data_IF_194271576857
#
_entry.id   IF_194271576857
#
_cell.length_a   1.000
_cell.length_b   1.000
_cell.length_c   1.000
_cell.angle_alpha   90.00
_cell.angle_beta   90.00
_cell.angle_gamma   90.00
#
_symmetry.space_group_name_H-M   'P 1'
#
loop_
_entity.id
_entity.type
_entity.pdbx_description
1 polymer ?
#
# COMPACT_ATOMS: atom_id res chain seq x y z
N UNK A 1 -22.33 16.35 8.43
CA UNK A 1 -21.36 17.26 8.53
C UNK A 1 -21.52 18.84 8.56
N UNK A 2 -23.16 18.94 8.10
CA UNK A 2 -23.23 20.02 7.78
C UNK A 2 -22.25 21.16 6.61
N UNK A 3 -21.51 20.42 5.83
CA UNK A 3 -20.73 20.91 4.49
C UNK A 3 -21.92 21.21 3.05
N UNK A 4 -23.10 20.62 3.62
CA UNK A 4 -23.92 21.29 1.93
C UNK A 4 -23.41 22.76 1.58
N UNK A 5 -22.98 22.89 2.33
CA UNK A 5 -23.22 24.76 1.77
C UNK A 5 -21.43 24.99 1.36
N UNK A 6 -20.84 24.32 1.22
CA UNK A 6 -19.99 24.59 0.62
C UNK A 6 -19.94 24.23 -1.02
N UNK A 7 -20.22 25.78 -1.49
CA UNK A 7 -20.06 25.58 -3.03
C UNK A 7 -18.52 26.22 -3.76
N UNK A 8 -17.51 26.90 -2.85
CA UNK A 8 -15.93 27.12 -3.62
C UNK A 8 -15.26 27.00 -2.67
N UNK A 9 -14.19 27.22 -3.08
CA UNK A 9 -12.52 26.70 -2.75
C UNK A 9 -12.59 27.95 -0.76
N UNK A 10 -13.22 28.93 -1.42
CA UNK A 10 -13.29 30.40 0.17
C UNK A 10 -14.18 28.99 1.44
N UNK A 11 -15.64 28.85 0.78
CA UNK A 11 -16.14 28.44 1.44
C UNK A 11 -15.64 27.23 2.33
N UNK A 12 -14.99 26.18 1.56
CA UNK A 12 -13.91 25.27 2.27
C UNK A 12 -12.91 25.82 3.21
N UNK A 13 -12.26 26.87 3.27
CA UNK A 13 -11.22 27.31 3.94
C UNK A 13 -12.24 27.73 5.09
N UNK A 14 -12.97 28.39 5.00
CA UNK A 14 -13.86 29.21 6.14
C UNK A 14 -14.49 28.13 7.30
N UNK A 15 -15.48 27.46 6.32
CA UNK A 15 -16.02 26.36 7.01
C UNK A 15 -15.13 24.86 7.23
N UNK A 16 -14.37 24.76 6.87
CA UNK A 16 -13.20 23.03 7.05
C UNK A 16 -12.35 23.86 8.17
N UNK A 17 -12.35 23.20 9.38
CA UNK A 17 -11.43 23.89 10.34
C UNK A 17 -10.10 22.66 10.20
N UNK A 18 -8.63 23.45 10.07
CA UNK A 18 -7.84 22.23 10.21
C UNK A 18 -7.72 21.67 11.47
N UNK A 19 -7.03 20.33 11.61
CA UNK A 19 -7.47 19.64 12.53
C UNK A 19 -6.21 18.62 12.32
N UNK A 20 -5.54 17.91 13.65
CA UNK A 20 -4.49 17.24 13.84
C UNK A 20 -5.06 16.08 13.99
N UNK A 21 -4.22 14.96 13.77
CA UNK A 21 -4.61 13.60 14.45
C UNK A 21 -5.17 12.86 15.43
N UNK A 22 -4.43 14.00 16.58
CA UNK A 22 -5.03 14.09 17.97
C UNK A 22 -6.47 14.23 17.84
N UNK A 23 -7.02 15.53 17.20
CA UNK A 23 -8.63 15.71 17.33
C UNK A 23 -9.23 14.89 16.68
N UNK A 24 -8.87 13.96 15.72
CA UNK A 24 -9.50 12.90 14.59
C UNK A 24 -9.79 11.38 15.44
N UNK A 25 -8.82 11.47 16.39
CA UNK A 25 -8.77 10.28 16.76
C UNK A 25 -9.54 9.60 17.86
N UNK A 26 -10.33 10.34 18.80
CA UNK A 26 -11.56 9.87 19.21
C UNK A 26 -12.74 9.24 18.30
N UNK A 27 -12.77 10.11 16.89
CA UNK A 27 -13.57 9.45 16.43
C UNK A 27 -13.02 8.10 15.10
N UNK A 28 -11.76 7.85 15.34
CA UNK A 28 -11.30 6.33 14.87
C UNK A 28 -11.61 5.40 15.87
N UNK A 29 -11.17 6.04 17.11
CA UNK A 29 -11.70 5.11 18.51
C UNK A 29 -13.14 4.02 18.31
N UNK A 30 -13.80 5.23 18.36
CA UNK A 30 -15.61 5.00 17.89
C UNK A 30 -15.62 4.00 17.13
N UNK A 31 -14.80 4.73 15.54
CA UNK A 31 -14.91 3.67 14.59
C UNK A 31 -14.72 2.38 14.39
N UNK A 32 -13.55 2.23 14.97
CA UNK A 32 -12.85 0.92 15.67
C UNK A 32 -13.77 -0.19 16.29
N UNK A 33 -14.61 0.02 17.21
CA UNK A 33 -15.46 -0.70 17.73
C UNK A 33 -16.54 -0.74 16.63
N UNK A 34 -16.30 -0.84 15.35
CA UNK A 34 -17.43 -0.95 14.67
C UNK A 34 -19.27 -0.17 14.47
N UNK A 35 -18.91 1.41 15.11
CA UNK A 35 -19.70 2.16 15.25
C UNK A 35 -20.00 2.96 13.71
N UNK A 36 -21.25 2.72 13.23
CA UNK A 36 -21.29 2.82 11.91
C UNK A 36 -21.59 4.75 11.74
N UNK A 37 -21.16 5.12 10.45
CA UNK A 37 -21.47 6.32 9.92
C UNK A 37 -20.86 8.07 11.01
N UNK A 38 -19.07 7.50 11.20
CA UNK A 38 -18.44 8.53 12.48
C UNK A 38 -18.03 9.58 11.68
N UNK A 39 -16.93 9.07 10.71
CA UNK A 39 -16.36 10.00 9.97
C UNK A 39 -16.69 9.97 8.26
N UNK A 40 -17.53 8.85 8.32
CA UNK A 40 -17.55 8.49 6.47
C UNK A 40 -18.94 7.36 7.13
N UNK A 41 -19.79 7.28 5.86
CA UNK A 41 -21.29 7.11 5.81
C UNK A 41 -20.22 5.56 5.92
N UNK A 42 -21.28 4.68 6.73
CA UNK A 42 -20.99 2.71 7.17
C UNK A 42 -20.13 2.56 8.14
N UNK A 43 -19.22 1.82 7.89
CA UNK A 43 -17.79 1.62 8.40
C UNK A 43 -16.30 1.00 7.72
N UNK A 44 -15.55 1.21 8.27
CA UNK A 44 -14.70 1.64 7.45
C UNK A 44 -14.33 0.07 7.35
N UNK A 45 -13.76 -0.33 5.90
CA UNK A 45 -13.45 -1.81 5.36
C UNK A 45 -11.95 -2.15 6.38
N UNK A 46 -11.05 -0.98 6.82
CA UNK A 46 -9.47 -1.20 6.67
C UNK A 46 -9.22 0.46 7.70
N UNK A 47 -8.18 -0.11 8.60
CA UNK A 47 -7.16 0.45 9.07
C UNK A 47 -5.62 0.81 8.53
N UNK A 48 -5.77 1.61 7.74
CA UNK A 48 -4.16 2.09 7.56
C UNK A 48 -3.68 2.20 8.57
N UNK A 49 -2.33 1.44 9.06
CA UNK A 49 -1.29 1.93 10.14
C UNK A 49 -0.39 3.13 9.13
N UNK A 50 0.41 3.87 9.77
CA UNK A 50 1.27 4.63 9.67
C UNK A 50 2.33 4.89 10.86
N UNK A 51 4.00 4.76 10.43
CA UNK A 51 4.95 4.91 10.88
C UNK A 51 4.78 6.22 11.38
N UNK A 52 4.47 6.08 13.14
CA UNK A 52 4.34 7.41 13.64
C UNK A 52 5.91 7.74 14.28
N UNK A 53 5.67 9.21 14.52
CA UNK A 53 7.30 9.26 15.15
C UNK A 53 7.27 9.88 16.10
N UNK A 54 6.56 10.08 16.88
CA UNK A 54 6.15 10.19 18.27
C UNK A 54 5.34 10.04 19.10
N UNK A 55 3.87 10.09 18.41
CA UNK A 55 2.69 9.53 19.19
C UNK A 55 2.17 8.12 19.22
N UNK A 56 3.20 6.94 18.77
CA UNK A 56 2.97 5.57 17.98
C UNK A 56 2.17 5.44 16.58
N UNK A 57 1.80 4.09 16.46
CA UNK A 57 0.81 3.98 14.82
C UNK A 57 -0.78 4.90 14.73
N UNK A 58 -0.64 5.89 14.40
CA UNK A 58 -1.81 6.41 13.53
C UNK A 58 -2.52 5.61 12.77
N UNK A 59 -3.99 5.57 12.99
CA UNK A 59 -4.62 4.82 12.30
C UNK A 59 -5.61 5.82 10.92
N UNK A 60 -5.57 5.33 9.91
CA UNK A 60 -6.56 6.35 8.52
C UNK A 60 -7.05 5.15 8.49
N UNK A 61 -8.46 5.63 8.59
CA UNK A 61 -9.84 4.60 7.57
C UNK A 61 -9.95 4.71 6.11
N UNK A 62 -10.01 3.31 5.82
CA UNK A 62 -9.75 3.19 4.67
C UNK A 62 -10.98 2.25 4.03
N UNK A 63 -12.19 3.04 3.44
CA UNK A 63 -13.62 2.88 3.23
C UNK A 63 -13.50 1.71 1.87
N UNK A 64 -14.47 1.40 1.78
CA UNK A 64 -14.96 0.38 0.43
C UNK A 64 -14.34 1.44 -0.92
N UNK A 65 -15.02 2.75 -0.76
CA UNK A 65 -15.23 4.23 -1.78
C UNK A 65 -13.48 4.43 -2.12
N UNK A 66 -12.91 4.41 -0.81
CA UNK A 66 -11.68 4.88 -0.98
C UNK A 66 -10.01 4.04 -1.48
N UNK A 67 -10.79 2.48 -0.93
CA UNK A 67 -9.68 1.72 -1.71
C UNK A 67 -9.64 1.42 -2.91
N UNK A 68 -10.81 1.23 -3.61
CA UNK A 68 -11.20 1.19 -5.31
C UNK A 68 -10.08 2.23 -6.33
N UNK A 69 -10.16 3.85 -5.09
CA UNK A 69 -9.05 4.56 -5.87
C UNK A 69 -7.56 4.66 -5.88
N UNK A 70 -7.50 3.82 -4.70
CA UNK A 70 -6.02 3.67 -4.51
C UNK A 70 -5.50 2.42 -5.77
N UNK A 71 -6.58 1.42 -5.85
CA UNK A 71 -6.12 0.38 -6.81
C UNK A 71 -6.39 1.04 -8.55
N UNK A 72 -7.17 1.64 -8.64
CA UNK A 72 -7.16 2.49 -9.93
C UNK A 72 -6.05 3.21 -10.25
N UNK A 73 -5.66 4.20 -9.35
CA UNK A 73 -4.99 5.11 -9.68
C UNK A 73 -3.33 4.15 -9.81
N UNK A 74 -3.00 3.09 -9.20
CA UNK A 74 -1.85 2.50 -9.34
C UNK A 74 -2.22 2.08 -10.96
N UNK A 75 -3.06 1.16 -11.17
CA UNK A 75 -3.49 0.69 -12.30
C UNK A 75 -3.07 1.40 -13.94
N UNK A 76 -3.84 3.05 -13.73
CA UNK A 76 -3.81 3.57 -14.58
C UNK A 76 -2.77 4.17 -14.66
N UNK A 77 -1.63 4.39 -13.40
CA UNK A 77 -0.72 4.42 -13.89
C UNK A 77 0.61 4.19 -15.03
N UNK A 78 0.49 2.79 -14.18
CA UNK A 78 1.11 1.85 -15.34
C UNK A 78 0.84 1.57 -16.47
N UNK A 79 -0.79 1.50 -16.84
CA UNK A 79 -1.06 1.58 -18.17
C UNK A 79 -0.56 2.45 -19.08
N UNK A 80 -1.17 4.24 -18.31
CA UNK A 80 -0.52 5.12 -19.11
C UNK A 80 1.23 5.13 -19.14
N UNK A 81 1.95 4.42 -18.36
CA UNK A 81 2.97 4.56 -18.77
C UNK A 81 3.30 3.56 -19.86
N UNK A 82 2.93 2.45 -20.21
CA UNK A 82 2.93 1.53 -21.02
C UNK A 82 2.60 2.16 -22.45
N UNK A 83 1.59 3.25 -22.45
CA UNK A 83 0.83 3.86 -23.40
C UNK A 83 2.19 4.45 -23.98
N UNK A 84 2.44 5.38 -23.19
CA UNK A 84 3.12 6.62 -23.34
C UNK A 84 4.83 5.66 -24.29
N UNK A 85 5.22 4.70 -23.50
CA UNK A 85 7.04 4.57 -23.49
C UNK A 85 6.56 3.32 -24.88
N UNK A 86 5.60 2.42 -24.97
CA UNK A 86 5.69 1.28 -25.98
C UNK A 86 5.83 0.21 -25.73
N UNK A 87 6.00 0.20 -24.10
CA UNK A 87 6.90 -0.83 -23.31
C UNK A 87 5.48 -1.60 -22.74
N UNK A 88 4.85 -2.37 -23.93
CA UNK A 88 3.21 -3.29 -23.37
C UNK A 88 4.11 -4.40 -22.88
N UNK A 89 5.28 -4.77 -23.37
CA UNK A 89 6.16 -6.12 -22.78
C UNK A 89 6.34 -6.55 -21.29
N UNK A 90 6.16 -5.16 -20.75
CA UNK A 90 6.69 -4.99 -19.49
C UNK A 90 5.66 -6.11 -18.47
N UNK A 91 4.32 -6.04 -18.86
CA UNK A 91 3.01 -7.03 -18.62
C UNK A 91 3.76 -8.30 -18.38
N UNK A 92 4.28 -8.77 -18.89
CA UNK A 92 4.23 -9.95 -19.46
C UNK A 92 5.17 -10.56 -18.81
N UNK A 93 6.55 -10.11 -17.82
CA UNK A 93 7.44 -10.26 -16.98
C UNK A 93 6.73 -10.34 -15.73
N UNK A 94 8.43 -10.32 -14.63
CA UNK A 94 7.62 -10.25 -13.21
C UNK A 94 7.80 -8.96 -13.07
N UNK A 95 7.03 -8.48 -12.06
CA UNK A 95 6.94 -7.18 -11.13
C UNK A 95 7.47 -7.50 -9.74
N UNK A 96 8.46 -7.17 -8.86
CA UNK A 96 8.96 -6.85 -7.60
C UNK A 96 8.41 -5.79 -7.07
N UNK A 97 7.33 -6.02 -5.85
CA UNK A 97 6.80 -4.95 -5.15
C UNK A 97 7.75 -5.36 -3.73
N UNK A 98 8.59 -4.55 -3.86
CA UNK A 98 9.35 -4.76 -1.94
C UNK A 98 8.18 -4.00 -1.40
N UNK A 99 8.06 -4.31 -0.53
CA UNK A 99 6.67 -3.93 0.45
C UNK A 99 6.62 -4.95 2.04
N UNK A 100 6.10 -4.31 2.89
CA UNK A 100 6.19 -4.67 4.17
C UNK A 100 5.29 -6.26 4.16
N UNK A 101 4.73 -6.77 5.23
CA UNK A 101 3.95 -8.04 5.32
C UNK A 101 2.82 -7.47 4.95
N UNK A 102 1.74 -8.68 4.21
CA UNK A 102 0.29 -8.32 3.61
C UNK A 102 -0.57 -8.67 4.85
N UNK A 103 -0.01 -9.29 5.68
CA UNK A 103 -0.30 -9.70 6.71
C UNK A 103 -1.24 -8.96 7.90
N UNK A 104 -2.64 -8.48 8.17
CA UNK A 104 -3.29 -7.61 8.95
C UNK A 104 -3.35 -7.94 10.36
N UNK A 105 -3.58 -7.46 11.89
CA UNK A 105 -3.86 -7.08 12.35
C UNK A 105 -5.27 -6.72 12.86
N UNK A 106 -5.67 -6.31 13.75
CA UNK A 106 -6.75 -5.78 14.28
C UNK A 106 -6.80 -4.72 15.44
N UNK A 107 -7.70 -3.71 14.62
CA UNK A 107 -7.72 -2.42 15.70
C UNK A 107 -9.20 -2.20 15.67
N UNK A 108 -9.92 -2.85 17.16
CA UNK A 108 -10.84 -2.93 17.40
C UNK A 108 -11.39 -4.03 16.65
N UNK A 109 -12.23 -4.01 15.84
CA UNK A 109 -13.27 -5.33 15.57
C UNK A 109 -12.66 -5.17 14.31
N UNK A 110 -12.01 -3.79 13.57
CA UNK A 110 -11.78 -3.46 11.97
C UNK A 110 -10.42 -4.14 11.73
N UNK A 111 -9.82 -4.99 10.62
CA UNK A 111 -8.79 -5.46 9.83
C UNK A 111 -8.02 -4.26 9.73
N UNK A 112 -6.40 -4.27 10.66
CA UNK A 112 -5.12 -3.24 10.27
C UNK A 112 -3.90 -3.56 9.81
N UNK A 113 -3.41 -2.51 8.93
CA UNK A 113 -2.24 -3.06 8.71
C UNK A 113 -1.53 -1.37 7.79
N UNK A 114 -0.32 -2.27 7.33
CA UNK A 114 0.57 -1.39 6.56
C UNK A 114 -0.68 -1.00 5.21
N UNK A 115 -0.27 0.14 4.15
CA UNK A 115 -1.44 0.04 3.26
C UNK A 115 -0.89 -0.39 2.26
N UNK A 116 0.29 -0.64 2.20
CA UNK A 116 0.52 -1.58 1.17
C UNK A 116 0.14 -3.37 1.00
N UNK A 117 0.27 -3.37 2.46
CA UNK A 117 -0.24 -4.76 3.06
C UNK A 117 -1.64 -5.00 2.41
N UNK A 118 -2.42 -3.72 2.66
CA UNK A 118 -4.29 -4.18 2.27
C UNK A 118 -4.21 -3.89 1.01
N UNK A 119 -3.78 -2.85 -0.57
CA UNK A 119 -3.84 -2.91 -1.34
C UNK A 119 -3.20 -4.05 -1.55
N UNK A 120 -2.55 -5.02 -1.12
CA UNK A 120 -1.93 -6.81 -1.84
C UNK A 120 -2.83 -7.63 -1.99
N UNK A 121 -4.23 -7.50 -0.96
CA UNK A 121 -5.41 -7.85 -0.73
C UNK A 121 -6.74 -7.78 -1.87
N UNK A 122 -6.21 -6.76 -2.39
CA UNK A 122 -7.20 -6.27 -3.91
C UNK A 122 -6.49 -6.57 -5.22
N UNK A 123 -5.65 -6.25 -5.24
CA UNK A 123 -4.62 -6.49 -6.67
C UNK A 123 -5.50 -7.55 -7.23
N UNK A 124 -5.77 -7.69 -8.51
CA UNK A 124 -6.80 -7.69 -9.40
C UNK A 124 -5.64 -9.14 -9.93
N UNK A 125 -6.69 -10.13 -10.09
CA UNK A 125 -6.01 -11.91 -10.23
C UNK A 125 -5.00 -11.73 -12.09
N UNK A 126 -5.50 -10.86 -12.62
CA UNK A 126 -4.45 -11.05 -13.76
C UNK A 126 -3.44 -10.19 -13.69
N UNK A 127 -3.17 -9.25 -12.38
CA UNK A 127 -2.02 -8.79 -12.21
C UNK A 127 -0.96 -9.62 -11.20
N UNK A 128 -1.99 -11.00 -10.83
CA UNK A 128 -1.51 -11.41 -9.92
C UNK A 128 -0.02 -12.60 -9.67
N UNK A 129 -0.40 -12.89 -11.21
CA UNK A 129 0.34 -14.03 -11.93
C UNK A 129 1.80 -13.69 -11.83
N UNK A 130 2.07 -12.25 -12.67
CA UNK A 130 3.41 -11.70 -12.51
C UNK A 130 4.07 -10.60 -11.45
N UNK A 131 3.20 -10.92 -10.41
CA UNK A 131 3.81 -10.15 -9.03
C UNK A 131 4.58 -11.31 -8.13
N UNK A 132 5.71 -10.35 -7.54
CA UNK A 132 6.94 -11.23 -7.00
C UNK A 132 6.90 -10.20 -6.09
N UNK A 133 7.31 -10.75 -4.49
CA UNK A 133 7.00 -12.17 -4.13
C UNK A 133 6.03 -12.35 -4.39
N UNK A 134 5.69 -14.09 -4.07
CA UNK A 134 4.78 -15.19 -3.52
C UNK A 134 4.91 -14.47 -2.26
N UNK A 135 3.09 -14.64 -2.26
CA UNK A 135 2.59 -14.44 -0.67
C UNK A 135 3.07 -14.72 0.07
N UNK A 136 3.79 -15.93 0.64
CA UNK A 136 4.47 -16.85 1.53
C UNK A 136 5.59 -16.21 1.82
N UNK A 137 6.48 -15.78 0.51
CA UNK A 137 7.82 -14.49 0.47
C UNK A 137 7.27 -13.01 1.27
N UNK A 138 5.97 -12.89 1.17
CA UNK A 138 5.62 -11.63 1.27
C UNK A 138 5.47 -11.51 2.68
N UNK A 139 4.84 -12.72 3.41
CA UNK A 139 4.63 -12.72 4.88
C UNK A 139 5.70 -12.87 6.02
N UNK A 140 7.13 -12.78 5.69
CA UNK A 140 7.96 -12.90 5.90
C UNK A 140 8.06 -11.46 6.50
N UNK A 141 8.40 -11.47 8.28
CA UNK A 141 8.38 -10.14 8.71
C UNK A 141 9.90 -9.49 8.51
N UNK A 142 10.83 -10.56 9.32
CA UNK A 142 12.28 -10.38 8.94
C UNK A 142 12.46 -10.23 7.65
N UNK A 143 12.97 -8.76 7.94
CA UNK A 143 13.57 -8.00 6.68
C UNK A 143 14.71 -8.80 5.52
N UNK A 144 15.93 -9.28 6.08
CA UNK A 144 16.81 -9.50 5.51
C UNK A 144 16.57 -11.10 5.61
N UNK A 145 16.23 -11.73 5.83
CA UNK A 145 15.55 -13.18 5.25
C UNK A 145 14.90 -13.09 4.14
N UNK A 146 13.67 -12.09 4.22
CA UNK A 146 13.00 -11.56 3.13
C UNK A 146 13.60 -11.51 1.70
N UNK A 147 14.55 -10.57 1.92
CA UNK A 147 14.86 -10.00 0.83
C UNK A 147 15.75 -11.44 0.22
N UNK A 148 16.77 -12.25 1.06
CA UNK A 148 17.28 -13.59 0.36
C UNK A 148 16.43 -14.02 0.19
N UNK A 149 14.60 -14.53 0.00
CA UNK A 149 14.06 -15.36 -0.02
C UNK A 149 13.53 -14.61 -1.68
N UNK A 150 13.23 -13.61 -1.38
CA UNK A 150 12.72 -12.35 -2.66
C UNK A 150 14.29 -12.73 -4.17
N UNK A 151 15.44 -13.00 -3.43
CA UNK A 151 16.38 -12.86 -4.42
C UNK A 151 16.46 -14.53 -4.74
N UNK A 152 16.39 -15.33 -4.66
CA UNK A 152 15.80 -17.21 -5.08
C UNK A 152 15.03 -17.61 -5.56
N UNK A 153 13.77 -16.55 -5.52
CA UNK A 153 12.73 -16.42 -6.38
C UNK A 153 12.24 -16.06 -7.68
N UNK A 154 12.96 -14.96 -7.62
CA UNK A 154 13.84 -13.53 -8.78
C UNK A 154 14.63 -14.02 -9.45
N UNK A 155 15.84 -14.88 -9.17
CA UNK A 155 17.24 -15.28 -10.13
C UNK A 155 16.53 -16.15 -11.39
N UNK A 156 15.41 -17.10 -11.48
CA UNK A 156 15.36 -17.83 -12.51
C UNK A 156 14.16 -17.46 -13.45
N UNK A 157 13.84 -15.74 -12.89
CA UNK A 157 12.75 -15.30 -13.65
C UNK A 157 13.36 -13.87 -14.68
N UNK A 158 12.96 -13.32 -15.39
CA UNK A 158 12.76 -11.95 -16.21
C UNK A 158 11.97 -11.14 -15.26
N UNK A 159 12.18 -10.04 -15.19
CA UNK A 159 11.79 -8.78 -14.33
C UNK A 159 11.66 -8.01 -15.01
N UNK A 160 10.85 -7.08 -15.29
CA UNK A 160 10.46 -5.85 -15.89
C UNK A 160 10.34 -4.54 -15.31
N UNK A 161 9.77 -4.87 -13.90
CA UNK A 161 9.27 -3.68 -12.97
C UNK A 161 9.94 -4.36 -11.82
N UNK A 162 10.61 -3.20 -11.00
CA UNK A 162 10.72 -3.02 -9.36
C UNK A 162 9.76 -2.17 -8.25
N UNK A 163 9.52 -1.93 -7.62
CA UNK A 163 8.99 -1.02 -6.68
C UNK A 163 9.10 -0.86 -5.45
N UNK A 164 9.93 0.05 -4.68
CA UNK A 164 10.45 -0.51 -2.93
C UNK A 164 11.09 1.07 -2.47
N UNK A 165 10.99 0.99 -1.26
CA UNK A 165 11.80 2.34 -1.19
C UNK A 165 13.37 2.34 -1.31
N UNK A 166 14.14 3.41 -1.36
CA UNK A 166 15.26 3.14 -1.87
C UNK A 166 16.38 2.36 -0.88
N UNK A 167 16.26 2.26 0.17
CA UNK A 167 17.03 1.69 1.18
C UNK A 167 16.81 -0.39 1.11
N UNK A 168 15.91 -0.42 0.52
CA UNK A 168 15.29 -1.37 0.03
C UNK A 168 15.66 -2.22 -0.83
N UNK A 169 15.63 -1.49 -2.39
CA UNK A 169 15.56 -1.81 -3.49
C UNK A 169 17.30 -1.88 -3.66
N UNK A 170 17.94 -1.07 -2.78
CA UNK A 170 19.69 -1.17 -2.67
C UNK A 170 20.09 -2.92 -2.21
N UNK A 171 19.44 -3.28 -1.09
CA UNK A 171 19.59 -4.34 -0.09
C UNK A 171 18.95 -5.32 -0.90
N UNK A 172 18.39 -5.30 -2.09
CA UNK A 172 18.00 -6.60 -3.17
C UNK A 172 18.55 -6.57 -3.82
N UNK A 173 19.57 -5.39 -4.57
CA UNK A 173 20.41 -5.33 -5.33
C UNK A 173 21.78 -6.29 -5.23
N UNK A 174 22.36 -5.77 -4.11
CA UNK A 174 23.45 -6.15 -2.83
C UNK A 174 23.46 -7.31 -3.15
N UNK A 175 22.48 -7.79 -2.47
CA UNK A 175 22.03 -9.84 -2.56
C UNK A 175 22.28 -10.04 -3.72
N UNK A 176 21.57 -9.71 -4.73
CA UNK A 176 21.64 -10.12 -5.85
C UNK A 176 22.55 -10.01 -6.27
N UNK A 177 23.21 -9.50 -6.77
CA UNK A 177 25.44 -9.27 -6.88
C UNK A 177 25.94 -10.30 -6.06
N UNK A 178 25.77 -10.49 -4.86
CA UNK A 178 26.68 -11.47 -4.37
C UNK A 178 26.28 -12.98 -4.26
N UNK A 179 24.73 -12.91 -5.04
CA UNK A 179 24.71 -14.44 -5.35
C UNK A 179 24.65 -14.56 -6.78
N UNK A 180 25.31 -13.83 -7.71
CA UNK A 180 25.50 -13.72 -8.94
C UNK A 180 26.61 -13.10 -9.85
N UNK A 181 27.15 -12.78 -8.89
CA UNK A 181 28.63 -12.33 -9.33
C UNK A 181 27.82 -11.06 -10.43
N UNK A 182 27.43 -10.85 -10.42
CA UNK A 182 27.12 -9.62 -12.26
C UNK A 182 26.12 -9.03 -11.70
N UNK A 183 26.75 -7.73 -11.83
CA UNK A 183 25.16 -6.58 -11.92
C UNK A 183 24.39 -6.89 -12.90
N UNK A 184 23.33 -6.00 -12.35
CA UNK A 184 22.14 -6.40 -12.80
C UNK A 184 21.87 -4.99 -14.23
N UNK A 185 21.80 -5.83 -15.30
CA UNK A 185 21.88 -5.34 -16.90
C UNK A 185 20.69 -5.11 -17.42
#
# INVERSE_FOLDING_TARGET
HGYGHINSYDDYRKLVPLVDYETIKPFIERASTGERDVLWPGVPKYFATTSGTTSGSKYIPITPDSISNHIDTARNALLLYMKRSGKYRMAAHGMIFLQGSPELGMKGVIPAGRLSGIVAHHVPGYLQRNRMPSWKTNCIEEWETKVDAIVEETLKRRMSVISGIPSWLRMYFEKLLERTGKPVG
#
